data_IF_637100193129
#
_entry.id   IF_637100193129
#
_cell.length_a   1.000
_cell.length_b   1.000
_cell.length_c   1.000
_cell.angle_alpha   90.00
_cell.angle_beta   90.00
_cell.angle_gamma   90.00
#
_symmetry.space_group_name_H-M   'P 1'
#
loop_
_entity.id
_entity.type
_entity.pdbx_description
1 polymer ?
#
# COMPACT_ATOMS: atom_id res chain seq x y z
N UNK A 1 7.55 15.24 -16.45
CA UNK A 1 7.18 13.55 -16.69
C UNK A 1 6.87 12.55 -17.69
N UNK A 2 7.62 11.28 -17.84
CA UNK A 2 7.11 11.00 -19.64
C UNK A 2 5.87 10.24 -19.66
N UNK A 3 5.07 10.39 -20.69
CA UNK A 3 3.60 9.44 -21.26
C UNK A 3 3.88 8.29 -20.58
N UNK A 4 4.88 7.50 -21.07
CA UNK A 4 5.57 6.06 -20.31
C UNK A 4 5.22 6.09 -19.03
N UNK A 5 5.40 6.61 -18.42
CA UNK A 5 5.54 6.67 -16.89
C UNK A 5 4.09 6.62 -16.34
N UNK A 6 3.41 7.51 -16.74
CA UNK A 6 1.82 8.32 -16.44
C UNK A 6 1.13 6.92 -16.84
N UNK A 7 0.78 6.05 -17.84
CA UNK A 7 0.54 5.15 -18.53
C UNK A 7 0.43 3.68 -17.45
N UNK A 8 1.77 3.54 -17.22
CA UNK A 8 1.80 2.66 -15.78
C UNK A 8 1.59 2.87 -14.68
N UNK A 9 1.84 4.32 -14.48
CA UNK A 9 1.28 4.90 -12.77
C UNK A 9 -0.38 4.97 -12.94
N UNK A 10 -0.90 5.09 -13.55
CA UNK A 10 -2.59 5.20 -14.36
C UNK A 10 -2.86 3.78 -14.44
N UNK A 11 -2.19 2.58 -14.67
CA UNK A 11 -2.48 0.88 -14.76
C UNK A 11 -2.74 0.45 -13.42
N UNK A 12 -2.19 0.89 -12.25
CA UNK A 12 -2.70 0.52 -10.89
C UNK A 12 -2.76 1.61 -9.84
N UNK A 13 -4.04 1.62 -9.46
CA UNK A 13 -4.30 2.45 -8.92
C UNK A 13 -3.63 2.50 -7.10
N UNK A 14 -3.51 1.77 -6.42
CA UNK A 14 -2.26 1.73 -5.34
C UNK A 14 -1.01 2.18 -5.41
N UNK A 15 -0.26 1.54 -6.85
CA UNK A 15 0.82 2.37 -7.16
C UNK A 15 0.62 4.11 -7.17
N UNK A 16 -0.46 4.71 -7.74
CA UNK A 16 -1.21 5.93 -8.02
C UNK A 16 -0.91 6.41 -6.46
N UNK A 17 -2.04 5.81 -5.45
CA UNK A 17 -2.02 6.63 -4.24
C UNK A 17 -0.82 6.37 -3.15
N UNK A 18 -0.05 5.79 -3.68
CA UNK A 18 1.40 5.83 -2.84
C UNK A 18 2.16 6.66 -3.56
N UNK A 19 2.02 7.18 -4.89
CA UNK A 19 2.92 8.10 -6.03
C UNK A 19 2.05 9.28 -4.99
N UNK A 20 1.01 9.95 -4.52
CA UNK A 20 0.29 10.62 -3.75
C UNK A 20 0.56 11.26 -2.40
N UNK A 21 1.29 10.08 -1.90
CA UNK A 21 1.66 10.04 -0.36
C UNK A 21 3.10 10.22 -0.57
N UNK A 22 3.45 10.10 -1.53
CA UNK A 22 5.44 10.46 -1.07
C UNK A 22 5.77 10.99 -2.43
N UNK A 23 5.60 12.77 -2.43
CA UNK A 23 5.55 13.52 -2.94
C UNK A 23 7.30 13.94 -3.78
N UNK A 24 8.27 13.38 -2.80
CA UNK A 24 9.49 12.64 -2.98
C UNK A 24 10.12 12.54 -4.68
N UNK A 25 8.47 11.72 -4.92
CA UNK A 25 8.99 10.64 -5.79
C UNK A 25 8.53 11.84 -7.27
N UNK A 26 7.46 12.62 -7.52
CA UNK A 26 7.25 13.20 -8.69
C UNK A 26 8.61 14.07 -8.77
N UNK A 27 9.51 14.57 -8.12
CA UNK A 27 10.78 15.00 -8.46
C UNK A 27 11.61 14.40 -9.06
N UNK A 28 11.73 12.89 -8.14
CA UNK A 28 12.68 11.97 -9.11
C UNK A 28 12.52 11.43 -10.06
N UNK A 29 10.98 11.18 -10.68
CA UNK A 29 10.24 10.68 -11.64
C UNK A 29 10.44 11.59 -12.83
N UNK A 30 10.53 12.90 -12.58
CA UNK A 30 10.67 14.47 -13.95
C UNK A 30 11.80 14.07 -13.74
N UNK A 31 13.06 13.98 -12.97
CA UNK A 31 14.29 14.40 -13.11
C UNK A 31 14.82 13.34 -14.03
N UNK A 32 14.48 11.46 -13.82
CA UNK A 32 15.23 10.56 -14.82
C UNK A 32 14.11 9.66 -15.16
N UNK A 33 13.41 9.75 -16.21
CA UNK A 33 12.33 8.12 -15.96
C UNK A 33 12.81 7.01 -15.38
N UNK A 34 14.71 6.58 -15.40
CA UNK A 34 14.99 5.16 -15.25
C UNK A 34 14.59 5.17 -13.66
N UNK A 35 14.47 6.02 -12.72
CA UNK A 35 13.84 6.17 -11.43
C UNK A 35 12.58 5.22 -11.08
N UNK A 36 11.85 5.30 -12.49
CA UNK A 36 10.70 4.34 -12.05
C UNK A 36 10.64 3.17 -11.86
N UNK A 37 11.80 2.45 -11.92
CA UNK A 37 11.68 1.26 -11.55
C UNK A 37 12.30 1.28 -9.76
N UNK A 38 13.47 1.74 -9.28
CA UNK A 38 13.07 2.16 -8.18
C UNK A 38 11.73 2.47 -7.05
N UNK A 39 10.93 3.76 -7.88
CA UNK A 39 9.82 3.90 -7.61
C UNK A 39 8.74 2.62 -6.94
N UNK A 40 8.80 1.93 -8.24
CA UNK A 40 8.21 0.73 -8.22
C UNK A 40 8.51 -0.56 -7.46
N UNK A 41 9.43 -0.76 -7.39
CA UNK A 41 10.19 -1.38 -6.29
C UNK A 41 9.76 -1.39 -4.17
N UNK A 42 10.11 0.26 -4.06
CA UNK A 42 9.96 1.03 -3.31
C UNK A 42 8.33 0.76 -2.63
N UNK A 43 7.11 1.11 -3.54
CA UNK A 43 5.82 1.29 -3.81
C UNK A 43 5.46 -0.62 -3.28
N UNK A 44 5.82 -1.49 -4.03
CA UNK A 44 5.56 -2.77 -4.23
C UNK A 44 5.77 -3.15 -2.85
N UNK A 45 7.32 -3.42 -2.41
CA UNK A 45 7.60 -3.26 -0.74
C UNK A 45 6.18 -2.86 0.30
N UNK A 46 6.39 -1.41 0.05
CA UNK A 46 5.25 -0.75 1.07
C UNK A 46 4.17 -1.29 1.07
N UNK A 47 3.37 -1.81 -0.49
CA UNK A 47 1.90 -1.71 -0.42
C UNK A 47 2.15 -3.66 0.32
N UNK A 48 2.91 -4.45 -0.03
CA UNK A 48 3.09 -5.25 0.14
C UNK A 48 2.63 -5.44 1.91
N UNK A 49 3.75 -4.80 2.29
CA UNK A 49 3.94 -4.58 4.25
C UNK A 49 2.46 -3.72 4.44
N UNK A 50 1.75 -3.24 3.71
CA UNK A 50 0.59 -2.32 3.92
C UNK A 50 -0.56 -3.77 4.01
N UNK A 51 -0.38 -4.26 2.97
CA UNK A 51 -1.57 -5.68 2.96
C UNK A 51 -1.34 -6.42 3.94
N UNK A 52 0.30 -6.89 4.53
CA UNK A 52 0.20 -7.78 5.78
C UNK A 52 -0.36 -7.54 6.50
N UNK A 53 -0.27 -6.49 7.27
CA UNK A 53 -0.40 -5.57 8.54
C UNK A 53 -2.13 -5.33 8.52
N UNK A 54 -2.93 -4.97 6.84
CA UNK A 54 -4.08 -5.18 7.49
C UNK A 54 -4.74 -6.97 7.61
N UNK A 55 -4.07 -7.28 7.04
CA UNK A 55 -4.47 -8.55 7.29
C UNK A 55 -4.29 -9.09 8.77
N UNK A 56 -3.37 -9.03 9.16
CA UNK A 56 -2.81 -8.89 10.77
C UNK A 56 -3.81 -8.38 11.52
N UNK A 57 -4.13 -6.70 11.70
CA UNK A 57 -4.91 -6.31 12.07
C UNK A 57 -6.63 -6.92 12.21
N UNK A 58 -7.30 -7.63 10.70
CA UNK A 58 -7.96 -7.98 10.70
C UNK A 58 -8.08 -9.43 11.92
N UNK A 59 -6.81 -10.20 12.28
CA UNK A 59 -7.18 -11.44 12.65
C UNK A 59 -7.24 -10.72 14.20
N UNK A 60 -6.52 -9.51 15.06
CA UNK A 60 -6.96 -9.15 15.83
C UNK A 60 -8.57 -8.68 16.02
N UNK A 61 -9.03 -8.32 15.04
CA UNK A 61 -10.29 -7.86 15.60
C UNK A 61 -11.21 -9.19 15.50
N UNK A 62 -10.75 -10.33 14.92
CA UNK A 62 -11.95 -11.27 14.51
C UNK A 62 -11.48 -11.76 16.07
N UNK A 63 -10.22 -12.10 16.73
CA UNK A 63 -10.01 -12.42 17.72
C UNK A 63 -10.94 -11.74 18.85
N UNK A 64 -10.35 -10.52 18.87
CA UNK A 64 -11.44 -9.73 19.77
C UNK A 64 -12.89 -10.00 20.30
N UNK A 65 -13.77 -10.14 18.91
CA UNK A 65 -14.90 -10.49 18.79
C UNK A 65 -15.53 -11.64 19.40
N UNK A 66 -14.29 -12.73 18.72
CA UNK A 66 -14.61 -14.58 19.09
C UNK A 66 -14.27 -14.20 20.87
N UNK A 67 -13.27 -13.25 21.31
CA UNK A 67 -13.43 -13.34 22.74
C UNK A 67 -14.44 -12.86 23.85
N UNK A 68 -15.36 -11.72 22.82
CA UNK A 68 -16.22 -11.10 23.40
C UNK A 68 -17.82 -11.87 23.46
N UNK A 69 -17.78 -12.55 22.47
CA UNK A 69 -18.63 -13.68 22.17
C UNK A 69 -18.43 -14.92 23.37
N UNK A 70 -17.30 -15.43 23.46
CA UNK A 70 -17.18 -16.42 24.69
C UNK A 70 -17.81 -15.88 25.98
N UNK A 71 -17.33 -14.65 26.48
CA UNK A 71 -17.12 -14.14 27.60
C UNK A 71 -18.85 -13.99 28.14
N UNK A 72 -19.55 -13.29 26.73
CA UNK A 72 -21.23 -13.43 26.89
C UNK A 72 -21.60 -15.29 27.22
N UNK A 73 -21.22 -15.85 26.53
CA UNK A 73 -21.82 -16.96 26.11
C UNK A 73 -21.58 -17.65 27.58
N UNK A 74 -20.46 -17.56 28.04
CA UNK A 74 -20.27 -18.30 29.72
C UNK A 74 -20.70 -17.40 30.48
N UNK A 75 -21.67 -16.48 30.67
CA UNK A 75 -22.15 -16.23 31.35
C UNK A 75 -23.74 -16.40 31.91
#
# INVERSE_FOLDING_TARGET
>A
MRDEILVKLYSDERILEYLRKNPKWYYYLDLDPRNYIYFEREAKEALNMTVVDKIENLKKQINFVSSLIKYLSNK
#
